data_IF_194068763743
#
_entry.id   IF_194068763743
#
_cell.length_a   1.000
_cell.length_b   1.000
_cell.length_c   1.000
_cell.angle_alpha   90.00
_cell.angle_beta   90.00
_cell.angle_gamma   90.00
#
_symmetry.space_group_name_H-M   'P 1'
#
loop_
_entity.id
_entity.type
_entity.pdbx_description
1 polymer ?
#
# COMPACT_ATOMS: atom_id res chain seq x y z
N UNK A 1 14.19 -17.41 -9.76
CA UNK A 1 12.94 -16.76 -9.39
C UNK A 1 13.58 -15.51 -9.58
N UNK A 2 12.83 -14.98 -10.94
CA UNK A 2 13.26 -12.85 -11.40
C UNK A 2 13.54 -12.06 -10.65
N UNK A 3 15.03 -11.57 -10.61
CA UNK A 3 15.45 -10.28 -10.40
C UNK A 3 14.38 -9.55 -10.65
N UNK A 4 12.62 -9.51 -10.44
CA UNK A 4 12.48 -8.49 -11.21
C UNK A 4 12.86 -7.11 -10.24
N UNK A 5 12.91 -5.64 -10.71
CA UNK A 5 12.84 -4.71 -10.02
C UNK A 5 11.53 -4.34 -9.21
N UNK A 6 11.49 -4.23 -8.11
CA UNK A 6 10.11 -4.43 -7.24
C UNK A 6 10.46 -2.58 -7.21
N UNK A 7 9.73 -2.26 -7.92
CA UNK A 7 8.69 -0.94 -7.54
C UNK A 7 8.40 -0.96 -5.71
N UNK A 8 8.96 0.52 -5.28
CA UNK A 8 8.47 0.59 -3.80
C UNK A 8 7.38 -0.01 -3.67
N UNK A 9 6.11 0.29 -4.39
CA UNK A 9 4.31 0.21 -3.98
C UNK A 9 4.13 -0.41 -4.22
N UNK A 10 5.18 -1.81 -5.41
CA UNK A 10 4.95 -3.22 -5.24
C UNK A 10 5.48 -3.99 -3.76
N UNK A 11 6.34 -3.54 -3.66
CA UNK A 11 7.01 -4.11 -1.95
C UNK A 11 6.29 -3.75 -0.72
N UNK A 12 5.37 -2.66 -0.56
CA UNK A 12 4.49 -2.12 0.34
C UNK A 12 3.56 -3.02 -0.10
N UNK A 13 2.96 -3.58 -1.03
CA UNK A 13 2.35 -4.53 -0.94
C UNK A 13 1.92 -5.57 -1.06
N UNK A 14 2.97 -6.41 -1.17
CA UNK A 14 3.61 -7.39 -0.68
C UNK A 14 3.90 -7.57 1.35
N UNK A 15 4.20 -6.28 1.54
CA UNK A 15 4.26 -6.02 2.99
C UNK A 15 3.17 -6.16 3.46
N UNK A 16 1.90 -5.55 3.06
CA UNK A 16 0.74 -5.47 3.87
C UNK A 16 0.32 -6.82 3.09
N UNK A 17 0.10 -7.32 2.38
CA UNK A 17 0.06 -9.05 2.41
C UNK A 17 0.14 -10.09 3.18
N UNK A 18 1.36 -9.64 3.73
CA UNK A 18 1.98 -10.58 4.66
C UNK A 18 1.36 -10.35 6.36
N UNK A 19 1.29 -8.80 6.25
CA UNK A 19 0.41 -8.34 7.45
C UNK A 19 -0.59 -9.07 7.55
N UNK A 20 -1.57 -9.04 6.46
CA UNK A 20 -2.84 -9.37 6.64
C UNK A 20 -2.82 -11.21 6.68
N UNK A 21 -1.61 -11.88 6.19
CA UNK A 21 -1.18 -13.24 6.79
C UNK A 21 -2.04 -13.94 5.20
N UNK A 22 -2.77 -13.73 4.64
CA UNK A 22 -3.54 -14.26 3.57
C UNK A 22 -3.55 -13.59 2.35
N UNK A 23 -3.96 -13.87 0.91
CA UNK A 23 -4.99 -12.73 -0.28
C UNK A 23 -6.06 -13.20 0.04
N UNK A 24 -6.56 -13.96 0.69
CA UNK A 24 -8.13 -14.15 0.81
C UNK A 24 -8.52 -13.37 2.04
N UNK A 25 -7.69 -12.84 3.02
CA UNK A 25 -7.71 -11.87 4.21
C UNK A 25 -7.23 -10.82 3.58
N UNK A 26 -6.67 -10.42 2.77
CA UNK A 26 -6.43 -8.87 2.12
C UNK A 26 -7.78 -8.53 1.41
N UNK A 27 -8.36 -9.58 0.50
CA UNK A 27 -9.13 -9.29 -0.35
C UNK A 27 -10.49 -8.85 0.41
N UNK A 28 -10.67 -9.73 1.57
CA UNK A 28 -11.99 -9.55 2.49
C UNK A 28 -11.52 -8.07 2.95
N UNK A 29 -10.32 -7.56 3.41
CA UNK A 29 -11.13 -6.78 3.90
C UNK A 29 -11.05 -5.42 2.83
N UNK A 30 -10.48 -5.59 1.83
CA UNK A 30 -10.66 -4.80 0.59
C UNK A 30 -12.26 -4.71 0.01
N UNK A 31 -12.82 -5.79 0.30
CA UNK A 31 -14.31 -5.88 0.01
C UNK A 31 -14.03 -6.59 -1.25
N UNK A 32 -13.05 -7.28 -1.98
CA UNK A 32 -12.91 -7.63 -3.16
C UNK A 32 -12.75 -9.12 -3.48
N UNK A 33 -12.68 -9.99 -4.65
CA UNK A 33 -12.44 -11.41 -4.32
C UNK A 33 -10.68 -11.25 -4.43
N UNK A 34 -10.16 -12.54 -4.31
CA UNK A 34 -8.85 -13.05 -4.30
C UNK A 34 -8.35 -12.72 -5.53
N UNK A 35 -8.98 -13.15 -6.27
CA UNK A 35 -7.98 -13.07 -8.01
C UNK A 35 -8.54 -11.61 -7.90
N UNK A 36 -8.99 -10.94 -7.99
CA UNK A 36 -8.48 -9.55 -8.08
C UNK A 36 -7.33 -9.09 -7.15
N UNK A 37 -7.01 -9.34 -6.16
CA UNK A 37 -5.44 -9.20 -5.77
C UNK A 37 -4.62 -10.02 -6.20
N UNK A 38 -4.65 -11.36 -6.79
CA UNK A 38 -3.71 -12.05 -7.81
C UNK A 38 -2.87 -11.14 -8.79
N UNK A 39 -4.43 -11.21 -9.29
CA UNK A 39 -4.37 -9.75 -10.81
C UNK A 39 -3.05 -8.23 -10.38
N UNK A 40 -3.32 -8.20 -9.39
CA UNK A 40 -2.75 -6.75 -9.06
C UNK A 40 -1.46 -6.95 -8.87
N UNK A 41 -0.97 -8.02 -7.95
CA UNK A 41 -0.07 -8.61 -8.12
C UNK A 41 1.15 -8.94 -9.40
N UNK A 42 0.22 -9.83 -10.14
CA UNK A 42 0.76 -10.72 -11.33
C UNK A 42 1.23 -9.30 -12.57
N UNK A 43 0.39 -7.76 -12.24
CA UNK A 43 0.31 -7.09 -12.63
C UNK A 43 1.65 -5.96 -12.32
N UNK A 44 2.00 -6.41 -11.24
CA UNK A 44 3.03 -5.79 -10.47
C UNK A 44 2.62 -3.95 -9.85
N UNK A 45 1.11 -4.22 -10.38
CA UNK A 45 0.94 -2.69 -10.18
C UNK A 45 0.88 -2.21 -8.66
N UNK A 46 0.64 -0.79 -8.51
CA UNK A 46 0.43 -0.70 -7.07
C UNK A 46 -0.98 -0.91 -6.54
N UNK A 47 -1.49 -0.78 -5.31
CA UNK A 47 -2.67 -0.66 -4.97
C UNK A 47 -3.66 0.25 -5.11
N UNK A 48 -4.18 0.25 -5.84
CA UNK A 48 -5.74 1.14 -6.00
C UNK A 48 -5.97 2.10 -4.52
N UNK A 49 -6.05 3.17 -5.39
CA UNK A 49 -6.33 4.03 -4.07
C UNK A 49 -7.87 4.25 -2.99
N UNK A 50 -8.50 3.38 -3.55
CA UNK A 50 -9.62 2.87 -3.24
C UNK A 50 -9.83 1.71 -1.76
N UNK A 51 -8.99 1.28 -1.88
CA UNK A 51 -7.84 -0.05 -1.37
C UNK A 51 -7.02 0.72 -0.11
N UNK A 52 -6.34 1.31 -0.38
CA UNK A 52 -5.15 2.13 -0.05
C UNK A 52 -5.76 2.14 2.04
N UNK A 53 -6.52 2.76 2.21
CA UNK A 53 -7.42 3.24 3.69
C UNK A 53 -7.74 2.26 4.39
N UNK A 54 -8.41 0.90 3.39
CA UNK A 54 -8.87 -0.51 4.04
C UNK A 54 -7.61 -1.01 4.51
N UNK A 55 -6.70 -0.89 3.76
CA UNK A 55 -5.10 -1.49 3.89
C UNK A 55 -4.70 -1.45 4.94
N UNK A 56 -4.40 0.03 5.20
CA UNK A 56 -3.77 0.75 6.22
C UNK A 56 -4.82 0.54 7.40
N UNK A 57 -6.03 0.59 7.63
CA UNK A 57 -6.30 0.27 8.77
C UNK A 57 -6.61 -1.57 9.01
N UNK A 58 -6.49 -2.24 8.08
CA UNK A 58 -6.15 -3.72 8.72
C UNK A 58 -4.40 -4.15 8.59
N UNK A 59 -3.86 -3.48 8.48
CA UNK A 59 -2.28 -4.09 8.03
C UNK A 59 -1.37 -3.11 8.74
N UNK A 60 -1.87 -2.00 9.61
CA UNK A 60 -0.92 -0.94 9.36
C UNK A 60 0.13 -0.36 8.63
N UNK A 61 0.09 -0.95 7.08
CA UNK A 61 1.23 -0.25 6.25
C UNK A 61 1.03 0.96 6.07
N UNK A 62 1.33 2.24 5.82
CA UNK A 62 1.14 2.88 5.89
C UNK A 62 0.82 3.88 4.12
N UNK A 63 -0.38 4.38 4.02
CA UNK A 63 -0.49 4.72 2.97
C UNK A 63 0.73 5.34 1.87
N UNK A 64 1.46 6.23 2.41
CA UNK A 64 2.74 7.13 1.42
C UNK A 64 3.93 5.84 1.02
N UNK A 65 3.72 4.39 1.61
CA UNK A 65 4.56 3.62 1.22
C UNK A 65 3.68 2.72 0.17
N UNK A 66 2.24 2.43 0.24
CA UNK A 66 1.26 1.88 -0.86
C UNK A 66 1.15 2.85 -2.20
N UNK A 67 1.12 4.31 -1.80
CA UNK A 67 0.83 4.84 -3.26
C UNK A 67 1.70 5.57 -2.89
N UNK A 68 2.80 5.84 -3.11
CA UNK A 68 3.40 7.72 -2.38
C UNK A 68 3.13 8.78 -3.70
N UNK A 69 2.53 8.76 -5.15
CA UNK A 69 1.94 9.34 -5.77
C UNK A 69 0.82 9.83 -5.77
N UNK A 70 0.01 9.66 -4.73
CA UNK A 70 -1.29 10.06 -4.28
C UNK A 70 -0.98 10.43 -2.76
N UNK A 71 -0.41 9.81 -1.88
CA UNK A 71 -0.18 10.13 -0.50
C UNK A 71 1.34 10.31 -0.37
N UNK A 72 1.78 11.19 -1.12
CA UNK A 72 3.52 11.71 -0.64
C UNK A 72 3.73 11.72 1.22
N UNK A 73 4.77 11.51 1.31
CA UNK A 73 4.82 11.48 3.11
C UNK A 73 4.49 13.52 3.07
N UNK A 74 4.04 13.59 4.05
CA UNK A 74 4.07 14.88 4.44
C UNK A 74 5.70 15.32 5.14
N UNK A 75 6.09 16.01 4.42
CA UNK A 75 7.27 16.70 5.29
C UNK A 75 6.70 16.92 6.78
N UNK A 76 7.41 15.87 7.60
CA UNK A 76 7.18 16.17 9.02
C UNK A 76 7.72 17.54 9.40
N UNK A 77 6.39 18.91 9.66
CA UNK A 77 6.51 20.14 9.98
C UNK A 77 8.41 20.96 9.38
N UNK A 78 7.62 21.52 8.78
CA UNK A 78 8.36 22.83 8.40
C UNK A 78 7.34 23.26 9.58
N UNK A 79 7.69 23.04 11.15
CA UNK A 79 7.11 23.91 12.40
C UNK A 79 8.68 24.80 12.58
N UNK A 80 8.90 25.83 11.71
CA UNK A 80 10.23 26.68 12.31
C UNK A 80 9.22 28.10 12.21
N UNK A 81 8.65 28.79 13.02
CA UNK A 81 8.61 29.88 13.54
C UNK A 81 8.60 31.09 12.33
N UNK A 82 7.15 31.31 13.11
CA UNK A 82 6.79 32.99 12.22
C UNK A 82 5.62 33.67 13.65
N UNK A 83 6.42 33.80 14.09
CA UNK A 83 5.72 34.73 15.07
C UNK A 83 6.30 35.48 14.88
N UNK A 84 6.20 36.80 14.14
CA UNK A 84 6.63 38.29 14.24
C UNK A 84 5.10 39.35 14.13
#
# INVERSE_FOLDING_TARGET
>A
MSEIGISPEHAAFLEALEAAGSQTALATMCGCTQGNIWQLLQKGSALPAKYVLKVEAGTGVPRHRLRPDLYPPEPAGNAESEAA
#
